data_IF_229537957132
#
_entry.id   IF_229537957132
#
_cell.length_a   1.000
_cell.length_b   1.000
_cell.length_c   1.000
_cell.angle_alpha   90.00
_cell.angle_beta   90.00
_cell.angle_gamma   90.00
#
_symmetry.space_group_name_H-M   'P 1'
#
loop_
_entity.id
_entity.type
_entity.pdbx_description
1 polymer ?
#
# COMPACT_ATOMS: atom_id res chain seq x y z
N UNK A 1 14.39 20.64 52.61
CA UNK A 1 13.53 22.03 51.29
C UNK A 1 14.87 22.19 50.59
N UNK A 2 14.73 22.02 48.98
CA UNK A 2 15.16 22.99 48.28
C UNK A 2 16.44 23.83 47.78
N UNK A 3 16.86 23.44 47.22
CA UNK A 3 16.51 23.57 45.56
C UNK A 3 18.18 23.57 45.44
N UNK A 4 18.61 22.64 44.57
CA UNK A 4 20.28 22.17 43.92
C UNK A 4 20.04 23.40 42.19
N UNK A 5 20.40 24.33 42.17
CA UNK A 5 20.51 24.78 40.60
C UNK A 5 21.97 24.59 40.17
N UNK A 6 21.61 23.59 39.35
CA UNK A 6 22.76 23.24 38.48
C UNK A 6 21.99 23.93 37.05
N UNK A 7 23.01 24.56 37.01
CA UNK A 7 22.76 25.38 35.10
C UNK A 7 23.65 24.42 34.20
N UNK A 8 22.99 23.11 33.63
CA UNK A 8 22.87 22.35 32.74
C UNK A 8 22.84 23.11 31.62
N UNK A 9 23.86 23.42 30.82
CA UNK A 9 24.26 24.17 29.64
C UNK A 9 23.42 23.04 28.59
N UNK A 10 21.87 22.80 28.07
CA UNK A 10 21.79 21.93 26.93
C UNK A 10 22.19 22.60 25.66
N UNK A 11 23.32 21.80 25.55
CA UNK A 11 23.52 21.76 24.06
C UNK A 11 22.85 21.09 23.15
N UNK A 12 21.93 21.52 22.32
CA UNK A 12 21.24 21.37 21.63
C UNK A 12 21.81 20.85 20.17
N UNK A 13 22.16 19.63 20.25
CA UNK A 13 22.90 18.79 19.20
C UNK A 13 22.31 18.25 18.00
N UNK A 14 22.60 18.79 16.95
CA UNK A 14 22.03 18.10 15.80
C UNK A 14 20.77 19.06 15.15
N UNK A 15 20.96 19.71 14.35
CA UNK A 15 20.31 20.79 13.36
C UNK A 15 19.54 19.45 12.31
N UNK A 16 18.59 19.15 12.66
CA UNK A 16 17.90 18.39 11.27
C UNK A 16 18.05 19.19 10.22
N UNK A 17 19.02 18.47 9.10
CA UNK A 17 18.81 19.38 7.94
C UNK A 17 17.84 18.41 7.13
N UNK A 18 16.70 19.30 6.80
CA UNK A 18 15.30 18.01 5.75
C UNK A 18 16.50 18.03 4.76
N UNK A 19 16.15 16.10 4.75
CA UNK A 19 17.24 16.15 3.11
C UNK A 19 16.01 16.50 2.10
N UNK A 20 17.20 17.27 1.18
CA UNK A 20 16.15 17.62 -0.12
C UNK A 20 15.23 16.51 -0.94
N UNK A 21 14.47 16.66 -0.80
CA UNK A 21 13.40 15.12 -1.99
C UNK A 21 13.44 15.85 -3.07
N UNK A 22 14.11 15.72 -4.37
CA UNK A 22 13.97 16.36 -5.25
C UNK A 22 12.52 16.12 -5.54
N UNK A 23 12.36 17.45 -6.60
CA UNK A 23 11.31 17.46 -6.85
C UNK A 23 10.02 16.39 -7.75
N UNK A 24 11.37 16.03 -8.33
CA UNK A 24 11.00 14.21 -8.79
C UNK A 24 10.44 13.68 -8.72
N UNK A 25 11.06 13.04 -6.82
CA UNK A 25 10.66 12.49 -6.03
C UNK A 25 9.61 12.60 -5.28
N UNK A 26 9.22 13.87 -5.40
CA UNK A 26 8.00 14.34 -4.88
C UNK A 26 6.65 13.80 -5.85
N UNK A 27 7.18 14.38 -7.23
CA UNK A 27 6.03 13.56 -7.79
C UNK A 27 5.16 12.34 -8.03
N UNK A 28 7.28 11.78 -7.69
CA UNK A 28 6.35 10.18 -8.13
C UNK A 28 6.25 9.32 -6.36
N UNK A 29 6.47 9.95 -5.37
CA UNK A 29 5.59 9.80 -4.22
C UNK A 29 4.36 10.05 -4.48
N UNK A 30 3.76 11.11 -4.82
CA UNK A 30 2.86 11.73 -4.52
C UNK A 30 1.30 10.66 -5.53
N UNK A 31 2.11 10.35 -6.40
CA UNK A 31 1.42 9.25 -7.75
C UNK A 31 0.90 7.74 -7.33
N UNK A 32 2.27 7.65 -6.47
CA UNK A 32 2.26 6.04 -5.61
C UNK A 32 1.37 6.55 -4.86
N UNK A 33 1.99 7.15 -3.77
CA UNK A 33 0.42 7.50 -2.91
C UNK A 33 -1.17 7.42 -3.35
N UNK A 34 -1.48 8.14 -4.19
CA UNK A 34 -2.99 7.93 -4.51
C UNK A 34 -3.11 7.05 -5.55
N UNK A 35 -2.29 6.16 -6.27
CA UNK A 35 -2.57 5.11 -6.53
C UNK A 35 -2.62 3.84 -5.10
N UNK A 36 -2.37 4.04 -4.37
CA UNK A 36 -2.42 3.11 -3.04
C UNK A 36 -3.72 3.58 -2.42
N UNK A 37 -3.87 4.74 -2.25
CA UNK A 37 -5.24 5.18 -1.62
C UNK A 37 -6.52 4.55 -2.67
N UNK A 38 -6.74 4.86 -3.86
CA UNK A 38 -7.62 4.14 -5.05
C UNK A 38 -7.83 2.64 -4.65
N UNK A 39 -6.33 1.73 -4.90
CA UNK A 39 -6.47 0.60 -4.67
C UNK A 39 -7.07 -0.08 -3.42
N UNK A 40 -6.53 0.81 -2.32
CA UNK A 40 -7.27 0.31 -0.73
C UNK A 40 -9.19 0.62 -0.79
N UNK A 41 -9.26 1.37 -1.46
CA UNK A 41 -10.97 1.90 -1.45
C UNK A 41 -11.35 1.13 -2.31
N UNK A 42 -10.73 0.34 -3.70
CA UNK A 42 -11.33 -0.14 -4.13
C UNK A 42 -11.63 -1.75 -3.64
N UNK A 43 -10.77 -2.20 -2.91
CA UNK A 43 -10.47 -3.50 -1.99
C UNK A 43 -11.61 -3.50 -0.80
N UNK A 44 -11.74 -2.44 -0.31
CA UNK A 44 -12.35 -2.21 0.51
C UNK A 44 -14.09 -2.33 0.66
N UNK A 45 -14.18 -1.84 -0.88
CA UNK A 45 -15.69 -1.84 -1.39
C UNK A 45 -16.06 -2.97 -2.31
N UNK A 46 -14.82 -3.49 -2.53
CA UNK A 46 -15.04 -5.36 -2.84
C UNK A 46 -15.18 -6.18 -1.76
N UNK A 47 -14.50 -5.78 -0.85
CA UNK A 47 -14.65 -6.82 0.88
C UNK A 47 -16.33 -6.15 1.18
N UNK A 48 -16.83 -5.43 1.07
CA UNK A 48 -18.01 -4.52 1.26
C UNK A 48 -19.05 -5.23 0.35
N UNK A 49 -19.12 -5.52 -0.63
CA UNK A 49 -20.35 -6.36 -1.81
C UNK A 49 -19.87 -7.89 -1.74
N UNK A 50 -18.90 -8.50 -1.56
CA UNK A 50 -18.96 -10.11 -1.85
C UNK A 50 -19.61 -10.50 -0.58
N UNK A 51 -20.75 -11.15 -1.05
CA UNK A 51 -21.14 -12.19 0.56
C UNK A 51 -19.72 -13.07 0.99
N UNK A 52 -20.59 -13.66 1.79
CA UNK A 52 -19.70 -15.38 2.46
C UNK A 52 -20.35 -16.11 2.46
N UNK A 53 -20.94 -16.62 1.06
CA UNK A 53 -21.78 -17.95 0.80
C UNK A 53 -21.03 -19.00 0.38
N UNK A 54 -20.67 -18.91 -0.85
CA UNK A 54 -19.75 -19.46 -1.99
C UNK A 54 -18.33 -19.61 -1.44
N UNK A 55 -17.82 -20.75 -1.37
CA UNK A 55 -16.25 -20.98 -1.20
C UNK A 55 -15.44 -20.09 -1.87
N UNK A 56 -15.59 -19.76 -2.96
CA UNK A 56 -14.84 -18.82 -4.02
C UNK A 56 -14.88 -17.21 -3.37
N UNK A 57 -15.90 -17.50 -2.78
CA UNK A 57 -16.30 -15.74 -2.26
C UNK A 57 -15.65 -15.84 -1.35
N UNK A 58 -15.05 -17.11 0.19
CA UNK A 58 -14.57 -16.92 1.28
C UNK A 58 -12.85 -16.63 0.83
N UNK A 59 -12.52 -17.49 -0.44
CA UNK A 59 -11.07 -17.57 -1.05
C UNK A 59 -11.02 -16.29 -0.87
N UNK A 60 -11.68 -15.20 -1.99
CA UNK A 60 -11.53 -14.10 -2.68
C UNK A 60 -11.39 -13.41 -1.78
N UNK A 61 -12.18 -13.77 -0.41
CA UNK A 61 -12.31 -12.16 1.11
C UNK A 61 -10.88 -12.28 1.34
N UNK A 62 -10.16 -13.71 1.71
CA UNK A 62 -9.31 -13.91 2.07
C UNK A 62 -8.01 -13.21 1.17
N UNK A 63 -7.98 -13.43 0.15
CA UNK A 63 -7.10 -12.45 -0.24
C UNK A 63 -7.13 -11.08 -0.52
N UNK A 64 -8.59 -10.38 -0.51
CA UNK A 64 -8.59 -9.08 -0.69
C UNK A 64 -8.22 -8.72 0.54
N UNK A 65 -8.55 -9.49 1.97
CA UNK A 65 -7.83 -8.71 2.95
C UNK A 65 -6.18 -9.15 3.20
N UNK A 66 -5.47 -10.16 2.75
CA UNK A 66 -4.25 -10.21 2.42
C UNK A 66 -3.39 -8.69 1.84
N UNK A 67 -4.07 -8.73 0.93
CA UNK A 67 -3.76 -7.32 -0.04
C UNK A 67 -3.96 -6.19 0.57
N UNK A 68 -5.05 -5.71 1.37
CA UNK A 68 -5.45 -4.73 2.04
C UNK A 68 -4.22 -4.48 3.42
N UNK A 69 -3.57 -5.65 3.62
CA UNK A 69 -2.74 -5.49 5.00
C UNK A 69 -1.34 -5.20 4.03
N UNK A 70 -0.90 -5.42 3.36
CA UNK A 70 0.04 -5.81 2.15
C UNK A 70 0.00 -3.82 1.65
N UNK A 71 -0.99 -3.67 1.42
CA UNK A 71 -1.58 -1.75 1.30
C UNK A 71 -1.11 -0.95 2.34
N UNK A 72 -1.60 -1.42 3.85
CA UNK A 72 -1.35 -0.68 4.90
C UNK A 72 0.56 -0.32 4.83
N UNK A 73 0.80 -1.73 4.73
CA UNK A 73 2.47 -1.92 5.09
C UNK A 73 3.40 -0.62 3.70
N UNK A 74 2.92 -0.84 2.34
CA UNK A 74 3.02 0.04 1.68
C UNK A 74 2.98 1.62 1.90
N UNK A 75 1.64 1.85 2.50
CA UNK A 75 1.58 3.09 3.15
C UNK A 75 2.28 3.48 4.41
N UNK A 76 3.11 2.72 4.96
CA UNK A 76 3.64 3.35 6.03
C UNK A 76 5.19 3.09 5.44
N UNK A 77 5.67 2.62 4.44
CA UNK A 77 6.91 2.43 3.58
C UNK A 77 7.13 3.84 2.73
N UNK A 78 6.32 4.48 2.46
CA UNK A 78 6.10 5.72 1.53
C UNK A 78 7.17 6.49 1.66
N UNK A 79 6.58 7.23 3.08
CA UNK A 79 7.55 7.79 3.81
C UNK A 79 8.98 8.13 4.38
N UNK A 80 9.30 6.65 4.18
CA UNK A 80 10.67 6.06 4.22
C UNK A 80 11.58 5.63 3.54
N UNK A 81 12.98 6.21 3.50
CA UNK A 81 13.78 6.65 2.01
C UNK A 81 14.71 4.45 2.79
N UNK A 82 14.39 4.72 3.80
CA UNK A 82 15.59 3.64 3.84
C UNK A 82 14.97 2.10 3.74
N UNK A 83 13.21 1.96 3.30
CA UNK A 83 12.30 0.92 3.38
C UNK A 83 12.27 1.11 1.62
N UNK A 84 12.92 1.64 1.06
CA UNK A 84 12.65 1.52 -0.33
C UNK A 84 12.68 0.07 -1.27
N UNK A 85 13.67 -0.74 -0.59
CA UNK A 85 13.82 -1.89 -1.40
C UNK A 85 12.75 -2.82 -0.70
N UNK A 86 12.27 -2.60 0.11
CA UNK A 86 11.16 -3.35 1.28
C UNK A 86 10.00 -3.17 0.10
N UNK A 87 9.87 -1.78 -0.09
CA UNK A 87 8.65 -1.30 -0.11
C UNK A 87 8.75 -1.53 -1.93
N UNK A 88 9.69 -2.09 -2.68
CA UNK A 88 9.60 -2.59 -4.15
C UNK A 88 8.94 -3.90 -4.10
N UNK A 89 10.10 -4.72 -3.34
CA UNK A 89 10.05 -6.00 -3.51
C UNK A 89 8.06 -6.36 -2.44
N UNK A 90 7.64 -5.79 -1.49
CA UNK A 90 6.30 -6.01 -1.22
C UNK A 90 5.41 -5.15 -2.51
N UNK A 91 5.55 -4.48 -3.07
CA UNK A 91 4.73 -4.06 -4.57
C UNK A 91 4.90 -4.80 -5.19
N UNK A 92 6.05 -5.76 -5.66
CA UNK A 92 5.81 -6.64 -6.34
C UNK A 92 4.69 -8.12 -6.08
N UNK A 93 5.35 -8.38 -4.92
CA UNK A 93 4.12 -9.27 -4.55
C UNK A 93 2.50 -8.92 -4.43
N UNK A 94 2.37 -7.83 -3.88
CA UNK A 94 0.79 -7.24 -4.43
C UNK A 94 0.35 -7.45 -5.23
N UNK A 95 1.46 -6.81 -6.61
CA UNK A 95 0.82 -6.92 -8.02
C UNK A 95 0.81 -8.56 -8.49
N UNK A 96 1.80 -9.39 -8.06
CA UNK A 96 1.81 -10.97 -8.77
C UNK A 96 0.30 -11.23 -8.15
N UNK A 97 -0.08 -10.97 -6.35
CA UNK A 97 -1.06 -11.71 -5.57
C UNK A 97 -2.38 -11.20 -6.63
N UNK A 98 -2.68 -9.99 -7.05
CA UNK A 98 -3.84 -9.24 -7.17
C UNK A 98 -3.67 -9.99 -8.88
N UNK A 99 -3.18 -10.09 -9.63
CA UNK A 99 -2.43 -10.75 -11.10
C UNK A 99 -3.15 -11.95 -11.14
N UNK A 100 -2.96 -13.09 -9.91
CA UNK A 100 -3.71 -14.34 -9.65
C UNK A 100 -4.44 -14.19 -9.62
N UNK A 101 -5.24 -14.00 -8.45
CA UNK A 101 -6.44 -13.44 -7.87
C UNK A 101 -7.55 -13.12 -9.14
N UNK A 102 -7.15 -11.86 -9.97
CA UNK A 102 -7.88 -11.34 -11.17
C UNK A 102 -7.85 -12.61 -12.69
N UNK A 103 -7.21 -13.49 -12.44
CA UNK A 103 -6.77 -14.25 -13.45
C UNK A 103 -7.52 -15.88 -13.19
N UNK A 104 -8.00 -16.16 -11.73
CA UNK A 104 -8.77 -16.77 -11.35
C UNK A 104 -10.06 -16.45 -11.52
N UNK A 105 -10.89 -15.76 -11.26
CA UNK A 105 -12.03 -14.91 -11.53
C UNK A 105 -12.46 -14.47 -13.30
N UNK A 106 -11.63 -14.32 -13.38
CA UNK A 106 -11.75 -13.83 -15.10
C UNK A 106 -12.16 -15.69 -15.66
N UNK A 107 -11.06 -16.44 -15.42
CA UNK A 107 -11.57 -17.64 -15.83
C UNK A 107 -13.19 -18.59 -15.58
N UNK A 108 -13.95 -17.89 -14.38
CA UNK A 108 -14.89 -18.56 -13.72
C UNK A 108 -16.15 -17.85 -14.31
N UNK A 109 -17.18 -18.73 -13.94
CA UNK A 109 -18.55 -18.09 -14.10
C UNK A 109 -19.24 -17.16 -12.97
N UNK A 110 -18.19 -16.22 -12.41
CA UNK A 110 -18.48 -15.00 -11.44
C UNK A 110 -18.99 -13.68 -12.00
N UNK A 111 -19.61 -13.01 -11.58
CA UNK A 111 -20.60 -11.97 -12.47
C UNK A 111 -18.93 -11.14 -12.69
N UNK A 112 -19.78 -10.15 -13.60
CA UNK A 112 -18.83 -9.39 -14.70
C UNK A 112 -18.45 -7.93 -14.07
N UNK A 113 -19.28 -7.39 -12.61
CA UNK A 113 -18.69 -6.38 -11.76
C UNK A 113 -17.43 -6.58 -10.96
N UNK A 114 -17.60 -8.32 -9.84
CA UNK A 114 -16.43 -8.42 -9.60
C UNK A 114 -15.50 -8.96 -10.70
N UNK A 115 -15.39 -9.32 -11.58
CA UNK A 115 -14.26 -9.63 -12.97
C UNK A 115 -13.21 -7.81 -12.88
N UNK A 116 -14.89 -6.78 -13.52
CA UNK A 116 -13.84 -5.77 -14.02
C UNK A 116 -13.23 -4.89 -12.63
N UNK A 117 -14.11 -5.19 -11.34
CA UNK A 117 -13.58 -4.70 -10.16
C UNK A 117 -11.79 -4.88 -9.78
N UNK A 118 -11.80 -6.67 -9.93
CA UNK A 118 -10.50 -7.26 -9.61
C UNK A 118 -9.53 -6.91 -11.02
N UNK A 119 -10.12 -6.82 -12.49
CA UNK A 119 -9.00 -6.03 -13.56
C UNK A 119 -8.24 -4.68 -12.76
N UNK A 120 -9.67 -3.88 -12.45
CA UNK A 120 -9.03 -2.36 -12.08
C UNK A 120 -8.33 -2.57 -10.88
N UNK A 121 -7.91 -3.46 -9.96
CA UNK A 121 -7.09 -3.71 -8.61
C UNK A 121 -5.97 -4.29 -9.37
N UNK A 122 -5.91 -5.18 -10.46
CA UNK A 122 -4.69 -5.26 -10.75
C UNK A 122 -4.06 -4.50 -11.42
N UNK A 123 -4.63 -3.65 -12.12
CA UNK A 123 -3.94 -2.45 -13.27
C UNK A 123 -3.17 -1.54 -12.24
N UNK A 124 -4.02 -1.06 -10.97
CA UNK A 124 -3.89 -0.03 -10.02
C UNK A 124 -2.55 -0.69 -9.01
N UNK A 125 -2.77 -1.94 -8.98
CA UNK A 125 -1.06 -2.59 -7.96
C UNK A 125 0.15 -2.61 -9.54
N UNK A 126 0.00 -2.97 -10.80
CA UNK A 126 1.21 -2.95 -11.54
C UNK A 126 1.50 -1.24 -11.55
N UNK A 127 0.43 -0.76 -11.51
CA UNK A 127 0.71 0.88 -11.18
C UNK A 127 1.73 1.21 -10.14
N UNK A 128 1.26 1.06 -8.68
CA UNK A 128 2.19 0.97 -7.69
C UNK A 128 3.60 0.52 -7.71
N UNK A 129 3.50 -0.73 -9.06
CA UNK A 129 4.85 -1.46 -8.70
C UNK A 129 5.84 -0.76 -9.99
N UNK A 130 5.26 -0.45 -11.19
CA UNK A 130 6.41 0.25 -12.13
C UNK A 130 6.70 1.45 -11.72
N UNK A 131 6.03 2.59 -11.06
CA UNK A 131 6.24 3.42 -10.44
C UNK A 131 7.63 3.17 -9.40
N UNK A 132 8.76 3.88 -9.86
CA UNK A 132 10.37 3.33 -9.31
C UNK A 132 10.10 4.07 -7.91
N UNK A 133 10.26 3.54 -6.91
CA UNK A 133 9.98 4.13 -5.32
C UNK A 133 12.10 4.33 -4.93
#
# INVERSE_FOLDING_TARGET
MNKIQKNGKIKISKTFKPKHIKSNDTLSISKISNSIEQLDDLIQALLEILPQIEPWQLDLRMQLNKARNDIKALRSMIFSQEKKEQFNELSNLLNENLFLSSSQIERSYIDNTTKSAMRLARALAANIFHIKY
#
